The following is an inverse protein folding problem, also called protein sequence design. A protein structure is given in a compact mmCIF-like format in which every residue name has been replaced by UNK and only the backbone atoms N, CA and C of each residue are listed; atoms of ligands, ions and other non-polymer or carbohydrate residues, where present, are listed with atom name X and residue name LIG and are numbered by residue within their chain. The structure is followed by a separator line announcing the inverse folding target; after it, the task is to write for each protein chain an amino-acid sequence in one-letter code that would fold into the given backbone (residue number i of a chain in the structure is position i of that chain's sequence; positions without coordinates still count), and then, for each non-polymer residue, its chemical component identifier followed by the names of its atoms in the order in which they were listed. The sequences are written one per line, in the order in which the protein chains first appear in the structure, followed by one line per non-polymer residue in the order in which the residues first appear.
data_IF_310118928613
#
_entry.id   IF_310118928613
#
_cell.length_a   1.000
_cell.length_b   1.000
_cell.length_c   1.000
_cell.angle_alpha   90.00
_cell.angle_beta   90.00
_cell.angle_gamma   90.00
#
_symmetry.space_group_name_H-M   'P 1'
#
loop_
_entity.id
_entity.type
_entity.pdbx_description
1 polymer ?
#
# COMPACT_ATOMS: atom_id res chain seq x y z
N UNK A 1 5.29 19.47 24.84
CA UNK A 1 3.48 19.16 24.04
C UNK A 1 4.15 18.71 22.85
N UNK A 2 5.45 19.52 22.17
CA UNK A 2 5.48 18.76 20.83
C UNK A 2 6.68 17.69 20.66
N UNK A 3 7.47 17.49 21.74
CA UNK A 3 7.55 15.88 21.63
C UNK A 3 6.94 15.10 21.44
N UNK A 4 5.55 14.86 22.31
CA UNK A 4 5.02 13.91 22.33
C UNK A 4 3.84 13.72 21.56
N UNK A 5 3.83 15.19 20.67
CA UNK A 5 3.20 15.19 18.86
C UNK A 5 3.73 14.56 17.98
N UNK A 6 5.19 14.70 17.73
CA UNK A 6 6.14 13.93 17.08
C UNK A 6 6.16 12.57 17.27
N UNK A 7 6.25 11.67 18.50
CA UNK A 7 6.29 10.86 18.85
C UNK A 7 4.99 10.14 18.16
N UNK A 8 3.68 10.35 18.74
CA UNK A 8 2.20 9.99 18.36
C UNK A 8 2.33 9.93 16.08
N UNK A 9 3.00 11.61 16.05
CA UNK A 9 2.58 11.38 14.27
C UNK A 9 3.75 9.72 13.53
N UNK A 10 4.73 9.42 14.60
CA UNK A 10 5.73 8.78 14.20
C UNK A 10 5.24 6.89 14.30
N UNK A 11 4.31 7.21 15.46
CA UNK A 11 3.91 6.25 15.61
C UNK A 11 2.76 5.52 14.66
N UNK A 12 2.02 6.28 14.44
CA UNK A 12 0.73 6.98 13.08
C UNK A 12 1.27 6.34 12.02
N UNK A 13 2.09 6.83 12.07
CA UNK A 13 2.31 6.89 10.34
C UNK A 13 3.41 5.02 9.99
N UNK A 14 3.93 4.15 11.47
CA UNK A 14 4.44 2.96 11.59
C UNK A 14 3.50 2.21 11.44
N UNK A 15 2.60 2.13 12.30
CA UNK A 15 1.22 1.67 12.33
C UNK A 15 0.39 2.09 10.36
N UNK A 16 0.55 2.68 9.87
CA UNK A 16 -0.08 2.97 8.76
C UNK A 16 0.45 1.88 7.64
N UNK A 17 2.14 2.24 7.77
CA UNK A 17 3.01 1.46 6.90
C UNK A 17 2.68 -0.18 7.13
N UNK A 18 2.82 -0.49 8.27
CA UNK A 18 2.68 -2.11 9.26
C UNK A 18 1.25 -2.68 8.44
N UNK A 19 0.22 -2.04 8.35
CA UNK A 19 -1.09 -2.16 8.15
C UNK A 19 -0.85 -2.54 6.20
N UNK A 20 -0.43 -1.61 5.85
CA UNK A 20 -0.14 -1.66 4.27
C UNK A 20 0.56 -2.65 3.86
N UNK A 21 1.96 -3.36 4.78
CA UNK A 21 2.61 -4.35 4.50
C UNK A 21 1.70 -5.58 4.41
N UNK A 22 1.19 -5.65 5.79
CA UNK A 22 0.11 -7.17 5.89
C UNK A 22 -0.96 -7.45 5.14
N UNK A 23 -1.90 -5.71 4.97
CA UNK A 23 -2.44 -6.15 3.89
C UNK A 23 -1.89 -6.45 1.90
N UNK A 24 -0.39 -6.03 1.83
CA UNK A 24 -0.25 -6.54 0.62
C UNK A 24 0.46 -7.60 0.72
N UNK A 25 0.46 -8.24 1.79
CA UNK A 25 1.63 -9.53 1.87
C UNK A 25 -0.06 -10.46 1.61
N UNK A 26 -0.90 -10.01 2.36
CA UNK A 26 -2.71 -10.77 2.34
C UNK A 26 -2.95 -10.56 1.41
N UNK A 27 -2.55 -9.43 0.15
CA UNK A 27 -3.16 -9.14 -1.04
C UNK A 27 -2.56 -10.34 -2.22
N UNK A 28 -1.09 -10.31 -1.92
CA UNK A 28 -0.50 -11.17 -2.67
C UNK A 28 -0.12 -12.63 -2.25
N UNK A 29 -0.50 -13.15 -1.32
CA UNK A 29 -0.72 -14.63 -0.80
C UNK A 29 -1.79 -14.73 -1.25
N UNK A 30 -3.21 -14.31 -0.54
CA UNK A 30 -4.15 -15.00 -0.91
C UNK A 30 -5.02 -14.83 -1.56
N UNK A 31 -4.28 -13.66 -3.05
CA UNK A 31 -4.85 -12.97 -4.09
C UNK A 31 -6.44 -12.57 -3.71
N UNK A 32 -6.36 -11.75 -2.54
CA UNK A 32 -7.57 -10.87 -2.03
C UNK A 32 -6.99 -10.12 -1.34
N UNK A 33 -7.80 -8.52 -1.61
CA UNK A 33 -7.47 -7.63 -0.74
C UNK A 33 -8.42 -7.35 0.29
N UNK A 34 -7.92 -6.83 1.66
CA UNK A 34 -8.21 -6.97 2.97
C UNK A 34 -9.68 -5.47 2.50
N UNK A 35 -10.54 -5.59 2.63
CA UNK A 35 -11.71 -4.92 2.67
C UNK A 35 -12.88 -4.94 1.42
N UNK A 36 -14.17 -4.99 1.83
CA UNK A 36 -15.30 -5.12 0.83
C UNK A 36 -14.97 -3.83 -0.26
N UNK A 37 -14.37 -2.92 0.17
CA UNK A 37 -14.22 -1.51 -0.94
C UNK A 37 -13.34 -1.36 -1.59
N UNK A 38 -11.87 -2.42 -1.10
CA UNK A 38 -10.75 -2.41 -2.31
C UNK A 38 -10.92 -3.63 -3.09
N UNK A 39 -11.28 -4.74 -2.33
CA UNK A 39 -12.17 -5.79 -3.54
C UNK A 39 -13.13 -5.34 -4.53
N UNK A 40 -13.79 -4.07 -4.81
CA UNK A 40 -14.38 -3.78 -5.69
C UNK A 40 -13.43 -2.53 -6.78
N UNK A 41 -12.60 -1.99 -6.49
CA UNK A 41 -11.36 -1.22 -7.45
C UNK A 41 -10.27 -1.80 -7.53
N UNK A 42 -9.71 -3.11 -6.90
CA UNK A 42 -8.50 -3.97 -7.11
C UNK A 42 -8.97 -5.28 -7.81
N UNK A 43 -8.60 -5.08 -9.02
CA UNK A 43 -9.23 -6.33 -10.35
C UNK A 43 -7.71 -7.51 -10.11
N UNK A 44 -6.57 -7.10 -9.86
CA UNK A 44 -5.37 -8.14 -9.71
C UNK A 44 -4.89 -7.77 -8.11
N UNK A 45 -5.34 -7.88 -6.73
CA UNK A 45 -5.19 -7.78 -6.10
C UNK A 45 -3.78 -8.03 -5.49
N UNK A 46 -2.64 -9.56 -6.15
CA UNK A 46 -1.37 -9.56 -6.17
C UNK A 46 -0.86 -8.84 -6.58
N UNK A 47 -0.77 -7.93 -7.74
CA UNK A 47 0.14 -6.98 -8.56
C UNK A 47 -0.14 -5.43 -7.91
N UNK A 48 -1.08 -5.12 -7.20
CA UNK A 48 -1.47 -3.83 -6.25
C UNK A 48 -0.73 -4.67 -4.57
N UNK A 49 -0.72 -5.78 -4.40
CA UNK A 49 -0.18 -5.85 -3.40
C UNK A 49 1.21 -5.77 -3.43
N UNK A 50 1.80 -6.57 -4.42
CA UNK A 50 3.29 -6.41 -4.67
C UNK A 50 3.77 -4.83 -4.89
N UNK A 51 2.92 -3.88 -5.65
CA UNK A 51 3.30 -2.34 -5.75
C UNK A 51 3.19 -1.86 -4.24
N UNK A 52 2.16 -2.03 -3.13
CA UNK A 52 2.18 -1.72 -1.96
C UNK A 52 3.76 -1.71 -1.28
N UNK A 53 4.10 -2.79 -1.43
CA UNK A 53 5.24 -3.63 -0.77
C UNK A 53 6.16 -2.93 -1.19
N UNK A 54 6.79 -2.59 -2.93
CA UNK A 54 7.34 -2.07 -3.21
C UNK A 54 7.71 -0.45 -3.14
N UNK A 55 6.54 -0.12 -2.47
CA UNK A 55 6.65 1.50 -1.78
C UNK A 55 6.95 1.54 -0.56
N UNK A 56 6.33 0.46 0.18
CA UNK A 56 6.61 0.75 1.69
C UNK A 56 8.57 0.33 1.40
N UNK A 57 9.27 -0.49 0.87
CA UNK A 57 10.51 -0.85 0.65
C UNK A 57 11.52 0.16 0.24
N UNK A 58 10.74 1.44 -0.66
CA UNK A 58 11.17 2.69 -0.68
C UNK A 58 11.96 3.82 -0.04
N UNK A 59 10.64 3.91 1.01
CA UNK A 59 10.94 4.65 2.17
C UNK A 59 12.03 4.47 2.45
N UNK A 60 13.19 3.44 3.11
CA UNK A 60 14.39 3.48 3.34
C UNK A 60 15.39 3.70 2.51
N UNK A 61 14.98 2.95 1.06
CA UNK A 61 15.91 3.43 -0.01
C UNK A 61 16.49 4.75 -0.93
N UNK A 62 15.58 5.78 -0.55
CA UNK A 62 15.77 7.18 -0.85
C UNK A 62 15.62 7.02 -2.29
N UNK A 63 15.35 5.86 -3.24
CA UNK A 63 15.34 5.44 -4.76
C UNK A 63 13.74 5.68 -4.87
N UNK A 64 13.63 7.43 -5.90
CA UNK A 64 12.61 7.65 -6.71
C UNK A 64 12.17 7.02 -7.51
N UNK A 65 12.73 6.44 -8.41
CA UNK A 65 13.08 4.91 -9.41
C UNK A 65 12.07 3.42 -8.83
N UNK A 66 12.53 3.42 -7.97
CA UNK A 66 11.52 2.21 -7.42
C UNK A 66 10.02 2.64 -6.53
N UNK A 67 10.25 4.01 -6.46
CA UNK A 67 8.99 4.51 -6.17
C UNK A 67 7.82 4.67 -7.28
N UNK A 68 8.42 5.40 -8.45
CA UNK A 68 7.65 5.38 -9.39
C UNK A 68 7.24 3.95 -10.20
N UNK A 69 8.19 2.75 -10.51
CA UNK A 69 7.62 1.55 -9.82
C UNK A 69 6.66 0.74 -9.59
N UNK A 70 7.04 1.05 -8.06
CA UNK A 70 5.75 0.63 -6.94
C UNK A 70 4.15 1.36 -6.96
N UNK A 71 4.31 2.87 -7.34
CA UNK A 71 3.26 3.85 -7.42
C UNK A 71 2.48 2.94 -8.93
N UNK A 72 3.45 2.49 -9.86
CA UNK A 72 2.91 2.04 -11.12
C UNK A 72 2.14 0.80 -10.95
N UNK A 73 2.73 0.03 -10.23
CA UNK A 73 2.15 -1.54 -9.84
C UNK A 73 1.00 -1.83 -9.36
N UNK A 74 0.73 0.12 -7.95
CA UNK A 74 -0.68 -0.44 -7.20
C UNK A 74 -1.40 0.26 -8.30
N UNK A 75 -1.30 0.94 -8.87
CA UNK A 75 -1.94 1.79 -10.15
C UNK A 75 -2.51 0.83 -11.21
N UNK A 76 -1.49 0.09 -11.66
CA UNK A 76 -2.21 -1.42 -12.45
C UNK A 76 -3.15 -2.04 -11.77
N UNK A 77 -2.59 -2.80 -10.43
CA UNK A 77 -3.65 -3.31 -9.55
C UNK A 77 -5.19 -2.67 -9.22
N UNK A 78 -4.71 -1.21 -9.90
CA UNK A 78 -6.24 -0.26 -9.47
C UNK A 78 -7.46 -0.01 -10.82
N UNK A 79 -8.43 -1.13 -10.21
CA UNK A 79 -9.83 -0.51 -11.72
C UNK A 79 -10.50 0.54 -11.05
N UNK A 80 -10.39 1.58 -11.38
CA UNK A 80 -12.01 1.99 -10.34
C UNK A 80 -12.61 1.39 -11.48
N UNK A 81 -14.02 0.88 -10.81
CA UNK A 81 -15.32 0.57 -11.49
C UNK A 81 -15.91 1.74 -12.00
N UNK A 82 -15.76 1.90 -13.27
CA UNK A 82 -16.32 3.26 -14.42
C UNK A 82 -17.56 2.58 -14.26
N UNK A 83 -18.52 3.45 -13.89
CA UNK A 83 -20.03 3.84 -13.69
C UNK A 83 -20.69 2.95 -14.97
N UNK A 84 -21.45 2.04 -14.40
CA UNK A 84 -22.58 1.10 -14.79
C UNK A 84 -23.99 1.39 -14.10
#
# INVERSE_FOLDING_TARGET
MLGMVVIAMLLLAIAIVVSLCVAGIHAVLLGRVPGRWLRYRVQRPRMWGAGVILVALTWPLDSLYACVVGVGLVAIGYVPEGER
#
